data_IF_061492199339
#
_entry.id   IF_061492199339
#
_cell.length_a   1.000
_cell.length_b   1.000
_cell.length_c   1.000
_cell.angle_alpha   90.00
_cell.angle_beta   90.00
_cell.angle_gamma   90.00
#
_symmetry.space_group_name_H-M   'P 1'
#
loop_
_entity.id
_entity.type
_entity.pdbx_description
1 polymer ?
#
# COMPACT_ATOMS: atom_id res chain seq x y z
N UNK A 1 6.62 -9.87 -15.48
CA UNK A 1 5.29 -10.54 -14.87
C UNK A 1 3.64 -9.27 -14.98
N UNK A 2 3.43 -9.87 -16.01
CA UNK A 2 2.13 -9.20 -17.04
C UNK A 2 1.47 -9.14 -17.80
N UNK A 3 1.21 -9.65 -18.37
CA UNK A 3 0.10 -10.01 -19.97
C UNK A 3 -1.30 -10.73 -19.30
N UNK A 4 -1.17 -9.71 -18.15
CA UNK A 4 -2.70 -10.13 -17.69
C UNK A 4 -4.00 -9.43 -18.04
N UNK A 5 -3.95 -8.03 -18.83
CA UNK A 5 -5.42 -7.18 -19.23
C UNK A 5 -5.90 -8.11 -20.56
N UNK A 6 -5.87 -8.93 -20.92
CA UNK A 6 -5.99 -9.99 -22.52
C UNK A 6 -7.50 -11.18 -21.53
N UNK A 7 -6.97 -11.63 -20.38
CA UNK A 7 -7.62 -12.73 -19.86
C UNK A 7 -9.06 -12.66 -19.59
N UNK A 8 -8.83 -11.59 -18.42
CA UNK A 8 -10.73 -11.27 -18.01
C UNK A 8 -11.65 -10.78 -18.84
N UNK A 9 -11.08 -9.88 -19.72
CA UNK A 9 -12.28 -9.86 -20.89
C UNK A 9 -13.00 -10.50 -21.44
N UNK A 10 -12.92 -11.57 -21.26
CA UNK A 10 -13.81 -13.14 -22.33
C UNK A 10 -14.13 -13.47 -21.09
N UNK A 11 -13.96 -13.43 -20.08
CA UNK A 11 -14.80 -14.36 -19.00
C UNK A 11 -15.88 -13.68 -18.23
N UNK A 12 -15.78 -12.22 -18.20
CA UNK A 12 -16.57 -11.50 -17.37
C UNK A 12 -17.70 -10.81 -18.55
N UNK A 13 -17.23 -10.88 -20.06
CA UNK A 13 -18.29 -10.90 -20.84
C UNK A 13 -19.18 -11.74 -21.07
N UNK A 14 -18.44 -13.23 -21.38
CA UNK A 14 -19.59 -14.22 -21.30
C UNK A 14 -20.39 -14.60 -19.94
N UNK A 15 -19.86 -14.22 -18.72
CA UNK A 15 -20.43 -14.55 -17.71
C UNK A 15 -21.79 -13.64 -17.34
N UNK A 16 -21.37 -12.29 -17.94
CA UNK A 16 -22.65 -11.17 -17.87
C UNK A 16 -23.64 -11.35 -18.52
N UNK A 17 -23.39 -12.52 -19.80
CA UNK A 17 -24.78 -12.35 -20.88
C UNK A 17 -25.13 -14.07 -20.30
N UNK A 18 -24.40 -14.61 -19.76
CA UNK A 18 -25.21 -15.82 -19.43
C UNK A 18 -26.03 -16.02 -17.85
N UNK A 19 -25.84 -15.18 -17.37
CA UNK A 19 -26.71 -14.62 -15.87
C UNK A 19 -28.84 -14.76 -16.15
N UNK A 20 -28.74 -14.79 -17.28
CA UNK A 20 -30.37 -15.30 -18.15
C UNK A 20 -30.51 -16.60 -18.75
N UNK A 21 -29.61 -17.32 -18.66
CA UNK A 21 -29.93 -18.32 -19.67
C UNK A 21 -30.39 -20.00 -18.44
N UNK A 22 -30.32 -19.35 -17.61
CA UNK A 22 -30.68 -20.41 -16.34
C UNK A 22 -32.10 -20.45 -15.62
N UNK A 23 -32.54 -19.52 -16.32
CA UNK A 23 -34.22 -19.52 -16.12
C UNK A 23 -34.98 -19.57 -16.83
N UNK A 24 -35.28 -21.21 -17.29
CA UNK A 24 -36.14 -21.50 -18.28
C UNK A 24 -36.06 -22.20 -19.72
N UNK A 25 -36.65 -23.50 -19.99
CA UNK A 25 -37.41 -24.03 -20.83
C UNK A 25 -36.32 -25.28 -21.05
N UNK A 26 -37.72 -26.67 -20.53
CA UNK A 26 -37.35 -27.91 -21.37
C UNK A 26 -37.43 -27.81 -22.64
N UNK A 27 -36.55 -28.11 -23.62
CA UNK A 27 -36.38 -28.82 -24.84
C UNK A 27 -37.29 -29.60 -24.99
N UNK A 28 -38.07 -29.58 -25.93
CA UNK A 28 -38.93 -30.10 -27.02
C UNK A 28 -38.40 -29.41 -28.23
N UNK A 29 -37.93 -30.95 -29.03
CA UNK A 29 -37.14 -30.30 -30.76
C UNK A 29 -38.29 -30.18 -31.36
N UNK A 30 -38.33 -29.04 -32.35
CA UNK A 30 -39.11 -29.22 -33.85
C UNK A 30 -37.98 -28.54 -34.83
N UNK A 31 -38.18 -29.06 -35.67
CA UNK A 31 -37.47 -28.62 -37.36
C UNK A 31 -37.33 -27.64 -37.73
N UNK A 32 -36.43 -27.16 -38.30
CA UNK A 32 -36.45 -25.52 -39.09
C UNK A 32 -37.43 -25.55 -40.07
N UNK A 33 -38.12 -25.02 -40.38
CA UNK A 33 -38.94 -24.33 -41.60
C UNK A 33 -38.34 -23.00 -42.01
N UNK A 34 -38.18 -23.22 -43.58
CA UNK A 34 -37.52 -22.13 -43.88
C UNK A 34 -38.13 -20.82 -44.22
N UNK A 35 -38.04 -19.84 -43.62
CA UNK A 35 -39.03 -18.57 -43.86
C UNK A 35 -37.81 -17.41 -44.70
N UNK A 36 -38.22 -17.09 -45.67
CA UNK A 36 -37.03 -15.87 -46.34
C UNK A 36 -37.77 -14.77 -45.44
N UNK A 37 -36.18 -14.29 -44.89
CA UNK A 37 -35.92 -12.83 -44.17
C UNK A 37 -35.27 -12.44 -45.61
N UNK A 38 -36.32 -10.40 -45.80
CA UNK A 38 -36.25 -9.98 -46.38
C UNK A 38 -34.90 -9.32 -46.27
N UNK A 39 -34.17 -9.19 -47.51
CA UNK A 39 -32.90 -8.20 -47.79
C UNK A 39 -32.54 -6.92 -47.41
N UNK A 40 -33.29 -6.11 -46.75
CA UNK A 40 -33.44 -4.90 -46.76
C UNK A 40 -33.22 -3.67 -45.39
N UNK A 41 -32.01 -4.27 -44.43
CA UNK A 41 -32.09 -3.99 -43.34
C UNK A 41 -30.66 -3.92 -42.68
N UNK A 42 -29.64 -3.86 -43.29
CA UNK A 42 -28.15 -4.41 -43.74
C UNK A 42 -27.23 -3.00 -43.33
N UNK A 43 -27.82 -1.62 -43.63
CA UNK A 43 -27.05 -0.17 -43.73
C UNK A 43 -27.22 0.31 -42.01
N UNK A 44 -27.49 -0.36 -41.28
CA UNK A 44 -27.79 0.69 -39.98
C UNK A 44 -26.90 0.22 -38.85
N UNK A 45 -25.96 -0.87 -39.18
CA UNK A 45 -25.61 -1.49 -37.78
C UNK A 45 -23.67 -1.24 -37.84
N UNK A 46 -23.07 -0.25 -38.44
CA UNK A 46 -21.68 -0.41 -39.60
C UNK A 46 -20.82 0.14 -37.64
N UNK A 47 -20.81 -0.15 -36.67
CA UNK A 47 -19.59 0.90 -35.70
C UNK A 47 -18.16 1.04 -36.41
N UNK A 48 -17.52 1.70 -36.66
CA UNK A 48 -16.21 2.59 -36.55
C UNK A 48 -15.03 2.39 -35.37
N UNK A 49 -14.05 1.74 -35.67
CA UNK A 49 -13.47 2.07 -34.57
C UNK A 49 -11.94 3.07 -35.21
N UNK A 50 -11.44 3.54 -34.27
CA UNK A 50 -10.07 4.31 -34.80
C UNK A 50 -8.86 3.88 -33.04
N UNK A 51 -8.17 3.42 -33.57
CA UNK A 51 -7.25 3.07 -32.82
C UNK A 51 -6.55 5.00 -32.62
N UNK A 52 -6.64 4.54 -31.06
CA UNK A 52 -6.08 5.64 -29.63
C UNK A 52 -5.18 5.10 -28.93
N UNK A 53 -3.75 6.28 -29.23
CA UNK A 53 -2.65 5.20 -27.70
C UNK A 53 -3.52 6.02 -26.68
N UNK A 54 -2.77 5.80 -25.54
CA UNK A 54 -2.33 6.15 -24.21
C UNK A 54 -2.08 7.57 -24.51
N UNK A 55 -2.75 8.94 -23.36
CA UNK A 55 -2.36 10.10 -24.00
C UNK A 55 -0.95 11.10 -23.41
N UNK A 56 -0.63 9.91 -22.64
CA UNK A 56 0.24 10.71 -21.40
C UNK A 56 2.18 10.19 -22.05
N UNK A 57 2.06 9.04 -21.97
CA UNK A 57 3.31 8.05 -22.44
C UNK A 57 3.55 6.97 -23.18
N UNK A 58 2.23 6.93 -24.44
CA UNK A 58 1.78 6.31 -25.59
C UNK A 58 2.50 4.47 -25.06
N UNK A 59 1.71 4.37 -23.74
CA UNK A 59 2.23 2.61 -23.10
C UNK A 59 1.50 2.04 -24.00
N UNK A 60 0.12 1.89 -24.58
CA UNK A 60 -0.32 1.23 -25.08
C UNK A 60 -0.93 1.82 -26.12
N UNK A 61 -2.07 0.92 -26.99
CA UNK A 61 -3.01 1.72 -27.39
C UNK A 61 -3.98 0.90 -27.29
N UNK A 62 -5.26 1.34 -28.04
CA UNK A 62 -6.13 0.75 -28.06
C UNK A 62 -7.13 1.26 -29.02
N UNK A 63 -8.12 0.19 -29.53
CA UNK A 63 -9.53 1.11 -30.75
C UNK A 63 -10.52 1.60 -29.48
N UNK A 64 -11.15 2.33 -30.14
CA UNK A 64 -12.35 3.04 -29.56
C UNK A 64 -13.05 3.84 -30.92
N UNK A 65 -14.50 3.88 -30.47
CA UNK A 65 -15.98 3.97 -31.40
C UNK A 65 -15.31 5.59 -31.95
N UNK A 66 -15.50 5.37 -33.10
CA UNK A 66 -15.15 6.82 -33.97
C UNK A 66 -16.14 8.01 -32.50
N UNK A 67 -15.96 9.24 -32.78
CA UNK A 67 -16.42 9.98 -31.97
C UNK A 67 -16.41 9.89 -30.29
N UNK A 68 -15.60 8.77 -29.73
CA UNK A 68 -15.87 8.55 -27.98
C UNK A 68 -14.72 9.58 -28.10
N UNK A 69 -14.58 9.66 -26.86
CA UNK A 69 -13.46 10.39 -26.23
C UNK A 69 -12.70 9.51 -25.47
N UNK A 70 -11.50 9.92 -25.38
CA UNK A 70 -10.46 8.94 -24.16
C UNK A 70 -9.92 10.03 -23.29
N UNK A 71 -10.15 9.73 -21.83
CA UNK A 71 -9.74 10.56 -20.50
C UNK A 71 -8.71 9.98 -19.62
N UNK A 72 -7.86 10.64 -18.91
CA UNK A 72 -7.07 10.02 -18.32
C UNK A 72 -5.64 9.62 -19.07
N UNK A 73 -5.17 8.03 -18.19
CA UNK A 73 -3.59 7.76 -18.96
C UNK A 73 -2.67 7.26 -17.83
N UNK A 74 -1.85 7.55 -18.24
CA UNK A 74 -0.41 6.46 -17.32
C UNK A 74 0.02 7.78 -16.10
N UNK A 75 -0.10 7.45 -14.72
CA UNK A 75 0.32 8.51 -14.41
C UNK A 75 1.30 8.35 -13.14
N UNK A 76 2.33 9.21 -12.21
CA UNK A 76 3.11 8.54 -11.79
C UNK A 76 2.92 9.44 -10.17
N UNK A 77 3.24 8.42 -9.14
CA UNK A 77 3.14 8.70 -8.13
C UNK A 77 4.45 9.91 -7.39
N UNK A 78 4.49 11.12 -6.88
CA UNK A 78 5.65 11.51 -6.18
C UNK A 78 5.74 11.01 -4.79
N UNK A 79 6.82 10.30 -4.50
CA UNK A 79 7.15 9.60 -3.47
C UNK A 79 6.90 10.38 -2.08
N UNK A 80 7.85 11.79 -2.39
CA UNK A 80 7.87 13.22 -1.33
C UNK A 80 6.02 13.36 -0.60
N UNK A 81 5.46 13.74 -1.83
CA UNK A 81 4.24 14.07 -1.38
C UNK A 81 3.07 12.70 -1.09
N UNK A 82 3.33 12.02 -1.23
CA UNK A 82 2.76 10.79 -1.05
C UNK A 82 2.94 9.82 0.76
N UNK A 83 4.59 10.53 1.10
CA UNK A 83 4.57 10.09 2.20
C UNK A 83 5.44 9.01 2.22
N UNK A 84 5.84 8.38 0.86
CA UNK A 84 6.77 7.25 0.90
C UNK A 84 6.61 6.35 -0.31
N UNK A 85 7.59 5.90 -0.97
CA UNK A 85 7.78 4.85 -2.53
C UNK A 85 7.34 4.04 -2.69
N UNK A 86 6.09 3.44 -1.92
CA UNK A 86 5.47 1.98 -1.99
C UNK A 86 4.67 2.23 -3.63
N UNK A 87 3.94 3.40 -3.56
CA UNK A 87 3.13 3.71 -4.80
C UNK A 87 4.48 4.23 -5.81
N UNK A 88 4.98 4.57 -5.54
CA UNK A 88 5.90 5.10 -7.08
C UNK A 88 6.59 4.01 -7.36
N UNK A 89 6.56 2.64 -7.47
CA UNK A 89 7.64 1.64 -7.31
C UNK A 89 7.13 1.37 -8.85
N UNK A 90 5.88 1.71 -9.42
CA UNK A 90 5.34 1.22 -10.82
C UNK A 90 4.46 2.22 -11.28
N UNK A 91 4.29 2.31 -12.51
CA UNK A 91 3.33 3.45 -13.06
C UNK A 91 1.95 3.47 -12.74
N UNK A 92 0.91 4.04 -12.79
CA UNK A 92 -0.56 4.00 -12.06
C UNK A 92 -1.27 4.47 -13.61
N UNK A 93 -2.45 3.58 -13.92
CA UNK A 93 -3.22 4.06 -14.76
C UNK A 93 -4.66 4.58 -13.88
N UNK A 94 -5.29 5.73 -14.78
CA UNK A 94 -6.55 6.06 -14.67
C UNK A 94 -7.18 6.49 -15.50
N UNK A 95 -7.82 5.33 -16.95
CA UNK A 95 -7.78 5.90 -17.88
C UNK A 95 -9.49 5.27 -18.51
N UNK A 96 -10.06 6.55 -19.51
CA UNK A 96 -11.48 6.36 -19.45
C UNK A 96 -11.57 6.10 -21.13
N UNK A 97 -12.67 5.60 -21.92
CA UNK A 97 -13.43 5.43 -23.10
C UNK A 97 -14.63 6.26 -22.48
N UNK A 98 -14.89 6.98 -23.56
CA UNK A 98 -16.42 7.18 -23.38
C UNK A 98 -17.33 8.10 -24.10
N UNK A 99 -18.34 7.68 -24.30
CA UNK A 99 -19.50 8.13 -25.47
C UNK A 99 -19.55 9.76 -25.29
N UNK A 100 -19.78 10.17 -24.54
CA UNK A 100 -19.55 11.63 -24.23
C UNK A 100 -19.37 12.01 -22.81
N UNK A 101 -19.46 13.89 -22.94
CA UNK A 101 -18.78 14.21 -21.50
C UNK A 101 -19.05 13.88 -20.59
N UNK A 102 -20.26 13.53 -19.87
CA UNK A 102 -20.87 13.28 -19.09
C UNK A 102 -20.82 11.35 -19.09
N UNK A 103 -20.23 10.65 -19.65
CA UNK A 103 -19.80 9.48 -19.34
C UNK A 103 -21.44 8.70 -19.42
N UNK A 104 -22.14 8.74 -20.35
CA UNK A 104 -23.52 8.07 -20.31
C UNK A 104 -23.22 6.47 -20.58
N UNK A 105 -21.90 6.11 -21.62
CA UNK A 105 -21.75 4.85 -21.70
C UNK A 105 -19.99 5.04 -21.54
N UNK A 106 -19.40 4.04 -21.30
CA UNK A 106 -18.37 4.19 -20.68
C UNK A 106 -17.76 2.56 -20.33
N UNK A 107 -16.34 2.76 -20.32
CA UNK A 107 -15.16 1.87 -19.63
C UNK A 107 -14.17 2.66 -19.08
N UNK A 108 -13.80 2.16 -17.91
CA UNK A 108 -13.06 2.92 -17.11
C UNK A 108 -12.15 2.16 -16.51
N UNK A 109 -11.03 2.03 -16.30
CA UNK A 109 -9.30 1.69 -15.51
C UNK A 109 -9.04 1.90 -14.39
N UNK A 110 -9.20 1.87 -13.02
CA UNK A 110 -8.95 2.12 -12.30
C UNK A 110 -7.58 2.06 -11.96
N UNK A 111 -6.51 2.66 -10.75
CA UNK A 111 -5.25 2.60 -10.26
C UNK A 111 -5.25 1.26 -9.52
N UNK A 112 -4.09 0.56 -9.70
CA UNK A 112 -3.90 -0.24 -8.47
C UNK A 112 -2.99 0.35 -7.40
N UNK A 113 -3.54 0.45 -6.77
CA UNK A 113 -3.06 1.01 -5.37
C UNK A 113 -2.43 -0.27 -4.09
N UNK A 114 -1.38 0.06 -4.09
CA UNK A 114 -0.83 -0.56 -2.54
C UNK A 114 -1.45 0.05 -1.51
N UNK A 115 -2.06 -1.20 -0.55
CA UNK A 115 -2.56 -0.86 1.08
C UNK A 115 -1.54 -1.31 2.16
N UNK A 116 -1.80 -1.45 3.15
CA UNK A 116 -0.82 -1.95 4.53
C UNK A 116 -1.70 -2.14 5.60
N UNK A 117 -1.65 -3.59 5.73
CA UNK A 117 -2.81 -4.34 6.92
C UNK A 117 -1.74 -4.23 7.69
N UNK A 118 -1.62 -3.61 9.09
CA UNK A 118 -0.60 -4.02 9.95
C UNK A 118 -0.96 -4.71 11.30
N UNK A 119 -2.64 -5.65 10.84
CA UNK A 119 -3.07 -6.76 12.17
C UNK A 119 -2.12 -7.70 12.55
N UNK A 120 -0.92 -7.77 11.24
CA UNK A 120 -0.11 -9.48 11.59
C UNK A 120 1.02 -9.42 11.68
N UNK A 121 1.40 -7.24 11.85
CA UNK A 121 3.20 -6.81 11.77
C UNK A 121 3.23 -6.69 12.84
N UNK A 122 4.73 -6.75 13.66
CA UNK A 122 5.24 -6.35 14.46
C UNK A 122 4.99 -5.08 15.01
N UNK A 123 4.66 -3.92 14.26
CA UNK A 123 4.81 -2.56 14.16
C UNK A 123 2.90 -2.15 14.66
N UNK A 124 2.05 -2.97 13.87
CA UNK A 124 0.47 -3.18 14.46
C UNK A 124 0.44 -3.68 15.95
N UNK A 125 1.26 -4.65 16.50
CA UNK A 125 0.73 -5.56 17.57
C UNK A 125 1.46 -4.33 18.43
N UNK A 126 2.13 -3.29 18.53
CA UNK A 126 2.49 -2.07 19.11
C UNK A 126 1.64 -1.02 19.45
N UNK A 127 0.37 -1.20 18.71
CA UNK A 127 -0.09 -0.04 18.30
C UNK A 127 -0.63 0.79 16.98
N UNK A 128 1.43 0.93 16.64
CA UNK A 128 1.29 2.12 15.60
C UNK A 128 0.83 1.87 14.15
N UNK A 129 1.00 2.84 13.28
CA UNK A 129 0.09 3.08 11.98
C UNK A 129 -1.44 2.45 12.68
N UNK A 130 -2.44 3.30 12.92
CA UNK A 130 -3.52 3.06 13.26
C UNK A 130 -4.43 2.89 11.86
N UNK A 131 -5.71 2.11 11.64
CA UNK A 131 -6.47 2.64 10.40
C UNK A 131 -6.67 4.02 9.76
N UNK A 132 -6.62 4.00 8.98
CA UNK A 132 -6.77 5.54 7.90
C UNK A 132 -4.56 6.20 7.67
N UNK A 133 -3.76 6.08 8.56
CA UNK A 133 -2.92 7.20 8.46
C UNK A 133 -1.75 6.42 7.26
N UNK A 134 -0.55 6.75 7.00
CA UNK A 134 0.29 6.04 6.26
C UNK A 134 1.62 5.55 6.11
N UNK A 135 1.35 4.43 6.07
CA UNK A 135 2.73 3.85 5.76
C UNK A 135 3.63 3.46 4.72
N UNK A 136 4.85 4.22 4.25
CA UNK A 136 5.79 4.51 3.21
C UNK A 136 4.57 4.26 2.16
N UNK A 137 3.78 5.58 1.92
CA UNK A 137 3.18 6.03 0.95
C UNK A 137 2.21 5.13 0.81
N UNK A 138 1.45 3.94 1.48
CA UNK A 138 0.31 3.29 1.53
C UNK A 138 -0.49 3.52 2.26
N UNK A 139 -1.89 4.02 2.43
CA UNK A 139 -2.63 4.06 3.30
C UNK A 139 -2.81 2.79 3.93
N UNK A 140 -2.65 2.73 5.36
CA UNK A 140 -3.06 1.73 6.34
C UNK A 140 -4.40 1.37 6.49
N UNK A 141 -5.07 0.20 5.73
CA UNK A 141 -6.22 -0.12 5.64
C UNK A 141 -5.89 -2.01 5.64
N UNK A 142 -7.03 -2.45 6.51
CA UNK A 142 -7.25 -3.94 6.57
C UNK A 142 -7.51 -4.22 5.22
N UNK A 143 -6.68 -5.66 5.22
CA UNK A 143 -7.01 -6.69 4.22
C UNK A 143 -9.02 -6.66 3.79
N UNK A 144 -9.23 -6.20 2.60
CA UNK A 144 -11.01 -6.45 2.38
C UNK A 144 -10.69 -7.57 0.95
N UNK A 145 -12.07 -8.48 1.21
CA UNK A 145 -12.37 -9.08 -0.08
C UNK A 145 -12.54 -8.09 -1.25
N UNK A 146 -12.69 -8.53 -2.66
CA UNK A 146 -12.90 -7.60 -3.82
C UNK A 146 -14.27 -7.18 -3.58
N UNK A 147 -15.17 -7.91 -3.15
CA UNK A 147 -16.33 -7.50 -3.35
C UNK A 147 -16.83 -6.03 -2.25
N UNK A 148 -16.18 -6.39 -1.26
CA UNK A 148 -16.20 -5.54 -0.34
C UNK A 148 -14.86 -3.67 -0.53
N UNK A 149 -14.05 -4.38 -1.29
CA UNK A 149 -13.06 -3.47 -1.80
C UNK A 149 -13.48 -2.48 -2.96
N UNK A 150 -14.72 -2.85 -3.83
CA UNK A 150 -15.18 -2.97 -5.12
C UNK A 150 -16.59 -1.75 -4.64
N UNK A 151 -16.81 -2.03 -3.56
CA UNK A 151 -18.38 -0.89 -2.84
C UNK A 151 -17.04 0.00 -1.87
N UNK A 152 -16.95 -0.54 -1.11
CA UNK A 152 -16.07 0.75 -0.28
C UNK A 152 -15.20 1.54 -0.52
N UNK A 153 -14.61 1.29 -1.60
CA UNK A 153 -12.86 1.89 -2.06
C UNK A 153 -13.41 2.46 -3.68
N UNK A 154 -13.62 1.44 -4.18
CA UNK A 154 -13.34 1.73 -5.90
C UNK A 154 -14.64 2.17 -5.92
N UNK A 155 -15.81 2.23 -6.15
CA UNK A 155 -16.93 2.85 -5.94
C UNK A 155 -17.03 4.23 -5.55
N UNK A 156 -16.53 4.44 -4.40
CA UNK A 156 -16.95 5.56 -4.31
C UNK A 156 -15.47 6.68 -4.87
N UNK A 157 -14.78 5.91 -4.90
CA UNK A 157 -13.33 6.58 -5.55
C UNK A 157 -13.55 7.51 -7.22
N UNK A 158 -14.34 5.90 -7.64
CA UNK A 158 -15.09 6.59 -9.35
C UNK A 158 -16.03 7.10 -9.52
N UNK A 159 -16.79 7.38 -8.46
CA UNK A 159 -18.50 8.05 -8.20
C UNK A 159 -18.57 8.81 -6.87
N UNK A 160 -17.93 9.79 -6.87
CA UNK A 160 -17.99 10.44 -5.46
C UNK A 160 -19.42 11.32 -5.49
N UNK A 161 -19.91 11.22 -6.40
CA UNK A 161 -21.68 11.82 -6.56
C UNK A 161 -22.72 11.18 -6.96
N UNK A 162 -21.89 9.79 -6.62
CA UNK A 162 -23.88 8.86 -6.93
C UNK A 162 -24.41 9.04 -5.84
N UNK A 163 -25.44 8.66 -5.95
CA UNK A 163 -26.79 8.44 -4.76
C UNK A 163 -27.80 7.83 -5.66
N UNK A 164 -28.60 7.09 -4.01
CA UNK A 164 -29.41 6.16 -4.25
C UNK A 164 -28.68 4.72 -5.13
N UNK A 165 -27.82 4.37 -4.55
CA UNK A 165 -26.56 3.47 -4.61
C UNK A 165 -27.77 1.61 -4.21
N UNK A 166 -27.47 1.36 -5.39
CA UNK A 166 -28.07 -0.20 -5.09
C UNK A 166 -27.59 -1.17 -5.73
N UNK A 167 -26.87 -2.26 -5.01
CA UNK A 167 -26.00 -3.16 -5.49
C UNK A 167 -27.27 -4.15 -5.71
N UNK A 168 -26.82 -4.72 -7.10
CA UNK A 168 -28.41 -5.96 -7.64
C UNK A 168 -27.26 -6.78 -7.80
N UNK A 169 -26.38 -6.98 -8.12
CA UNK A 169 -25.61 -8.24 -7.97
C UNK A 169 -24.13 -8.29 -7.31
N UNK A 170 -23.10 -9.91 -6.57
CA UNK A 170 -22.42 -9.83 -6.55
C UNK A 170 -21.81 -11.43 -6.69
N UNK A 171 -20.63 -11.10 -7.52
CA UNK A 171 -20.37 -12.47 -7.70
C UNK A 171 -19.00 -12.90 -7.78
N UNK A 172 -18.02 -13.93 -6.69
CA UNK A 172 -17.01 -14.47 -6.69
C UNK A 172 -16.65 -14.43 -8.10
N UNK A 173 -15.42 -14.53 -8.30
CA UNK A 173 -14.83 -14.86 -9.57
C UNK A 173 -13.59 -15.52 -9.42
N UNK A 174 -14.27 -17.17 -8.93
CA UNK A 174 -12.82 -18.50 -8.72
C UNK A 174 -12.41 -18.77 -9.42
N UNK A 175 -13.06 -18.62 -10.68
CA UNK A 175 -11.80 -19.16 -11.99
C UNK A 175 -10.76 -17.94 -12.53
N UNK A 176 -11.27 -16.81 -12.24
CA UNK A 176 -10.19 -15.73 -12.14
C UNK A 176 -9.29 -15.91 -11.25
N UNK A 177 -9.40 -15.86 -9.88
CA UNK A 177 -8.26 -16.07 -8.38
C UNK A 177 -7.72 -17.25 -9.11
N UNK A 178 -8.36 -18.49 -9.12
CA UNK A 178 -7.12 -19.61 -9.60
C UNK A 178 -6.42 -19.41 -10.97
N UNK A 179 -6.60 -19.03 -11.76
CA UNK A 179 -5.77 -19.04 -12.95
C UNK A 179 -5.04 -17.82 -12.74
N UNK A 180 -4.97 -16.66 -12.37
CA UNK A 180 -4.02 -15.98 -11.56
C UNK A 180 -2.93 -16.52 -10.79
N UNK A 181 -3.36 -17.63 -9.87
CA UNK A 181 -2.70 -17.79 -8.76
C UNK A 181 -2.06 -19.03 -9.50
N UNK A 182 -2.23 -19.56 -10.44
CA UNK A 182 -1.27 -20.25 -11.54
C UNK A 182 -0.22 -20.01 -12.09
N UNK A 183 -0.37 -18.81 -12.69
CA UNK A 183 0.10 -18.10 -13.07
C UNK A 183 1.40 -17.92 -12.62
N UNK A 184 1.11 -16.79 -11.43
CA UNK A 184 2.26 -16.95 -10.27
C UNK A 184 2.91 -17.51 -9.77
N UNK A 185 2.40 -18.58 -9.51
CA UNK A 185 3.27 -19.50 -9.09
C UNK A 185 4.61 -20.22 -10.18
N UNK A 186 3.51 -20.15 -11.62
CA UNK A 186 4.71 -20.49 -12.53
C UNK A 186 5.89 -19.93 -12.77
N UNK A 187 5.81 -18.33 -12.04
CA UNK A 187 7.52 -17.58 -12.07
C UNK A 187 7.67 -17.60 -10.87
N UNK A 188 7.02 -17.50 -9.80
CA UNK A 188 7.34 -17.88 -8.15
C UNK A 188 6.97 -18.82 -7.60
N UNK A 189 7.30 -19.75 -7.69
CA UNK A 189 6.45 -21.34 -7.22
C UNK A 189 6.52 -21.05 -5.37
N UNK A 190 7.09 -20.52 -5.11
CA UNK A 190 7.41 -20.49 -3.49
C UNK A 190 7.03 -18.84 -2.88
N UNK A 191 5.41 -18.97 -3.16
CA UNK A 191 4.83 -17.77 -3.25
C UNK A 191 3.94 -17.89 -1.76
N UNK A 192 3.96 -17.10 -0.72
CA UNK A 192 2.43 -17.28 -0.09
C UNK A 192 1.26 -16.35 -0.23
N UNK A 193 1.74 -15.57 -1.59
CA UNK A 193 0.33 -14.80 -2.07
C UNK A 193 -0.98 -15.56 -2.20
N UNK A 194 -1.92 -14.73 -2.00
CA UNK A 194 -3.74 -15.14 -1.62
C UNK A 194 -4.39 -14.11 -2.63
N UNK A 195 -5.21 -14.66 -3.48
CA UNK A 195 -5.68 -13.92 -4.34
C UNK A 195 -7.51 -13.93 -4.11
N UNK A 196 -8.45 -12.37 -4.18
CA UNK A 196 -9.44 -12.88 -4.24
C UNK A 196 -10.07 -12.09 -5.47
N UNK A 197 -11.26 -12.55 -6.20
CA UNK A 197 -11.81 -11.66 -7.41
C UNK A 197 -13.06 -11.39 -6.96
N UNK A 198 -13.81 -10.57 -7.71
CA UNK A 198 -15.48 -10.15 -7.72
C UNK A 198 -15.61 -9.15 -8.28
N UNK A 199 -17.01 -9.57 -9.04
CA UNK A 199 -17.79 -8.20 -9.79
C UNK A 199 -18.79 -7.99 -9.20
N UNK A 200 -19.37 -6.82 -8.68
CA UNK A 200 -20.01 -6.19 -8.56
C UNK A 200 -20.92 -5.31 -9.19
N UNK A 201 -22.74 -5.55 -9.53
CA UNK A 201 -23.45 -4.80 -10.10
C UNK A 201 -24.42 -3.78 -9.41
N UNK A 202 -24.23 -2.85 -10.26
CA UNK A 202 -24.79 -1.26 -9.08
C UNK A 202 -25.75 -1.15 -10.75
N UNK A 203 -26.70 -0.33 -9.41
CA UNK A 203 -27.56 0.87 -10.01
C UNK A 203 -27.67 1.83 -9.40
N UNK A 204 -27.78 3.08 -10.01
CA UNK A 204 -27.94 3.90 -8.99
C UNK A 204 -27.66 6.00 -9.59
N UNK A 205 -27.82 6.66 -8.86
CA UNK A 205 -28.31 7.85 -9.63
C UNK A 205 -27.15 8.99 -9.74
N UNK A 206 -26.70 9.20 -10.95
CA UNK A 206 -25.56 10.76 -11.10
C UNK A 206 -26.02 11.38 -11.74
N UNK A 207 -25.44 12.79 -11.43
CA UNK A 207 -26.15 14.04 -12.70
C UNK A 207 -27.52 13.86 -13.34
N UNK A 208 -28.40 13.39 -12.67
CA UNK A 208 -29.94 13.53 -13.00
C UNK A 208 -29.91 12.31 -14.41
N UNK A 209 -28.91 11.59 -13.83
CA UNK A 209 -29.14 10.17 -14.89
C UNK A 209 -29.12 8.88 -14.03
N UNK A 210 -29.95 7.79 -14.54
CA UNK A 210 -29.85 6.63 -13.76
C UNK A 210 -28.90 5.51 -14.74
N UNK A 211 -27.71 4.65 -14.28
CA UNK A 211 -27.19 4.09 -14.40
C UNK A 211 -27.26 2.55 -13.47
N UNK A 212 -26.58 1.77 -15.20
CA UNK A 212 -26.66 0.07 -14.53
C UNK A 212 -24.89 0.36 -14.95
N UNK A 213 -23.88 -0.15 -13.54
CA UNK A 213 -23.00 -0.47 -13.81
C UNK A 213 -21.98 -1.98 -13.37
N UNK A 214 -21.41 -2.43 -14.07
CA UNK A 214 -20.76 -3.71 -13.86
C UNK A 214 -18.96 -3.31 -13.25
N UNK A 215 -18.19 -3.52 -11.74
CA UNK A 215 -16.95 -3.38 -11.35
C UNK A 215 -16.37 -4.74 -10.83
N UNK A 216 -15.28 -4.67 -11.74
CA UNK A 216 -14.52 -6.07 -11.06
C UNK A 216 -13.30 -5.78 -10.69
N UNK A 217 -12.42 -6.30 -9.73
CA UNK A 217 -11.45 -6.34 -8.78
C UNK A 217 -10.78 -7.78 -8.38
N UNK A 218 -9.75 -7.93 -8.76
CA UNK A 218 -8.71 -8.77 -8.41
C UNK A 218 -8.33 -8.07 -7.03
N UNK A 219 -8.04 -8.66 -5.39
CA UNK A 219 -7.30 -8.36 -4.66
C UNK A 219 -5.77 -9.40 -4.28
N UNK A 220 -5.05 -8.93 -3.79
CA UNK A 220 -3.66 -9.19 -3.74
C UNK A 220 -3.25 -9.42 -2.83
N UNK A 221 -2.91 -10.35 -2.12
CA UNK A 221 -2.67 -10.54 -0.62
C UNK A 221 -0.90 -10.78 -0.79
N UNK A 222 -0.13 -10.20 -0.33
CA UNK A 222 1.27 -10.48 -0.42
C UNK A 222 1.45 -11.22 0.73
N UNK A 223 1.08 -11.44 1.81
CA UNK A 223 1.26 -12.79 2.77
C UNK A 223 2.32 -12.45 4.08
N UNK A 224 2.98 -13.00 4.23
CA UNK A 224 3.98 -12.72 5.62
C UNK A 224 5.16 -12.51 4.59
N UNK A 225 5.13 -12.14 3.36
CA UNK A 225 6.21 -12.06 2.39
C UNK A 225 6.53 -10.59 2.60
N UNK A 226 5.05 -10.11 2.20
CA UNK A 226 4.77 -9.05 1.61
C UNK A 226 4.89 -8.11 2.96
N UNK A 227 4.84 -8.55 4.05
CA UNK A 227 5.09 -7.43 5.36
C UNK A 227 3.62 -7.31 6.02
N UNK A 228 2.53 -7.34 5.66
CA UNK A 228 0.99 -7.02 5.51
C UNK A 228 0.85 -5.85 4.49
N UNK A 229 1.73 -5.85 3.40
CA UNK A 229 1.89 -5.51 1.77
C UNK A 229 0.11 -6.11 1.28
N UNK A 230 -1.24 -5.56 0.45
CA UNK A 230 -2.04 -5.81 0.03
C UNK A 230 -2.01 -4.96 -1.14
N UNK A 231 -3.08 -4.92 -2.21
CA UNK A 231 -3.91 -4.11 -3.03
C UNK A 231 -4.53 -4.47 -4.18
N UNK A 232 -5.30 -4.04 -4.80
CA UNK A 232 -6.00 -3.71 -5.56
C UNK A 232 -5.41 -4.61 -7.39
N UNK A 233 -5.96 -5.14 -8.44
CA UNK A 233 -5.23 -5.58 -9.91
C UNK A 233 -6.30 -5.44 -10.77
N UNK A 234 -5.90 -4.61 -11.66
CA UNK A 234 -6.90 -4.91 -12.55
C UNK A 234 -8.35 -4.53 -12.38
N UNK A 235 -8.30 -3.38 -11.62
CA UNK A 235 -10.07 -3.20 -11.31
C UNK A 235 -10.65 -1.75 -12.43
N UNK A 236 -11.77 -2.32 -13.03
CA UNK A 236 -12.19 -1.33 -13.59
C UNK A 236 -13.89 -1.66 -13.79
N UNK A 237 -14.12 -0.56 -14.48
CA UNK A 237 -15.97 -0.87 -14.55
C UNK A 237 -16.17 -0.41 -15.97
N UNK A 238 -17.61 -1.10 -16.32
CA UNK A 238 -18.70 -0.48 -17.50
C UNK A 238 -19.67 -0.16 -17.00
N UNK A 239 -19.94 1.13 -17.35
CA UNK A 239 -21.45 2.24 -17.08
C UNK A 239 -22.20 1.91 -18.79
N UNK A 240 -23.44 2.24 -17.96
CA UNK A 240 -24.38 2.04 -19.36
C UNK A 240 -25.60 3.25 -18.27
N UNK A 241 -26.55 3.64 -19.54
CA UNK A 241 -28.05 3.69 -18.91
C UNK A 241 -28.73 2.62 -18.92
N UNK A 242 -29.35 2.73 -17.86
CA UNK A 242 -30.07 1.02 -17.52
C UNK A 242 -30.69 0.52 -18.48
N UNK A 243 -30.95 -1.10 -18.50
CA UNK A 243 -31.37 -1.64 -19.27
C UNK A 243 -30.57 -1.65 -20.58
N UNK A 244 -29.44 -0.81 -20.91
CA UNK A 244 -28.85 -0.74 -21.74
C UNK A 244 -27.18 -1.55 -21.92
N UNK A 245 -27.19 -2.42 -21.03
CA UNK A 245 -26.09 -2.98 -20.68
C UNK A 245 -25.41 -4.31 -21.90
N UNK A 246 -26.92 -5.29 -22.36
CA UNK A 246 -26.39 -6.02 -23.15
C UNK A 246 -26.46 -5.55 -25.08
N UNK A 247 -26.64 -4.17 -24.87
CA UNK A 247 -26.87 -3.50 -26.16
C UNK A 247 -25.40 -2.98 -26.21
N UNK A 248 -24.65 -2.44 -25.46
CA UNK A 248 -22.86 -2.10 -25.37
C UNK A 248 -21.81 -3.47 -25.01
N UNK A 249 -22.64 -4.62 -24.11
CA UNK A 249 -21.52 -5.42 -23.79
C UNK A 249 -20.71 -6.21 -25.09
N UNK A 250 -20.85 -5.90 -26.34
CA UNK A 250 -20.07 -6.45 -27.51
C UNK A 250 -19.37 -5.57 -27.72
N UNK A 251 -19.59 -4.01 -27.54
CA UNK A 251 -18.83 -2.64 -28.17
C UNK A 251 -17.60 -2.72 -26.52
N UNK A 252 -17.79 -2.82 -25.85
CA UNK A 252 -16.95 -3.32 -24.32
C UNK A 252 -15.75 -4.34 -24.53
N UNK A 253 -16.24 -5.42 -25.05
CA UNK A 253 -15.22 -6.70 -25.91
C UNK A 253 -14.34 -6.20 -26.66
N UNK A 254 -14.69 -5.48 -28.13
CA UNK A 254 -13.79 -4.87 -29.07
C UNK A 254 -12.78 -3.69 -28.20
N UNK A 255 -13.02 -3.08 -27.11
CA UNK A 255 -12.66 -1.87 -26.96
C UNK A 255 -11.38 -2.76 -25.71
N UNK A 256 -11.63 -3.63 -25.10
CA UNK A 256 -11.13 -4.52 -24.56
C UNK A 256 -10.04 -4.93 -24.96
N UNK A 257 -10.54 -5.78 -25.67
CA UNK A 257 -9.49 -7.15 -26.49
C UNK A 257 -8.75 -6.24 -27.28
N UNK A 258 -8.67 -4.92 -27.78
CA UNK A 258 -7.99 -4.37 -28.53
C UNK A 258 -6.75 -3.85 -28.35
N UNK A 259 -6.06 -3.83 -26.80
CA UNK A 259 -5.37 -3.44 -26.14
C UNK A 259 -4.24 -3.89 -26.34
N UNK A 260 -3.19 -3.37 -26.85
CA UNK A 260 -1.25 -3.70 -27.31
C UNK A 260 -0.81 -2.08 -26.54
N UNK A 261 -0.26 -3.48 -26.39
CA UNK A 261 1.04 -2.35 -24.90
C UNK A 261 2.02 -2.25 -26.00
N UNK A 262 2.86 -1.20 -26.24
CA UNK A 262 3.99 -0.66 -26.67
C UNK A 262 5.23 -1.12 -25.67
N UNK A 263 5.52 -2.54 -25.98
CA UNK A 263 6.68 -3.34 -25.86
C UNK A 263 7.85 -2.56 -25.65
N UNK A 264 8.14 -1.17 -26.14
CA UNK A 264 9.84 -0.57 -26.13
C UNK A 264 9.20 0.00 -24.39
N UNK A 265 7.64 0.98 -24.25
CA UNK A 265 7.73 1.44 -22.72
C UNK A 265 7.60 0.13 -21.82
N UNK A 266 6.91 -0.84 -22.13
CA UNK A 266 6.71 -2.19 -21.08
C UNK A 266 8.52 -2.35 -20.52
N UNK A 267 9.39 -2.65 -21.48
CA UNK A 267 10.85 -2.60 -21.31
C UNK A 267 11.55 -1.60 -20.66
N UNK A 268 10.93 -0.09 -20.91
CA UNK A 268 11.65 0.80 -19.95
C UNK A 268 10.67 0.88 -18.41
N UNK A 269 9.76 0.16 -18.44
CA UNK A 269 8.88 0.35 -16.78
C UNK A 269 9.22 -0.88 -16.01
N UNK A 270 9.24 -2.26 -17.09
CA UNK A 270 10.44 -3.52 -16.16
C UNK A 270 11.82 -2.72 -15.76
N UNK A 271 12.45 -2.20 -16.22
CA UNK A 271 14.10 -2.24 -15.71
C UNK A 271 13.85 -0.88 -14.71
N UNK A 272 12.31 -0.04 -14.76
CA UNK A 272 12.49 1.11 -14.24
C UNK A 272 11.96 0.44 -12.33
N UNK A 273 10.87 -0.25 -12.57
CA UNK A 273 10.62 -1.10 -11.37
C UNK A 273 11.94 -1.38 -10.71
N UNK A 274 12.45 -2.54 -11.57
CA UNK A 274 13.64 -2.83 -10.77
C UNK A 274 14.62 -1.96 -10.02
N UNK A 275 14.58 -0.97 -10.82
CA UNK A 275 15.93 0.13 -10.03
C UNK A 275 15.61 0.72 -8.57
N UNK A 276 13.71 1.32 -8.68
CA UNK A 276 12.94 1.79 -7.80
C UNK A 276 12.49 1.05 -7.08
N UNK A 277 12.30 -0.24 -6.84
CA UNK A 277 12.15 -1.38 -6.22
C UNK A 277 13.41 -1.56 -5.38
N UNK A 278 14.77 -1.72 -5.60
CA UNK A 278 15.79 -1.74 -5.34
C UNK A 278 16.19 -0.43 -4.56
N UNK A 279 16.13 0.68 -4.57
CA UNK A 279 16.25 2.12 -3.88
C UNK A 279 15.19 1.83 -2.69
N UNK A 280 14.20 1.55 -2.96
CA UNK A 280 12.91 1.28 -1.80
C UNK A 280 13.70 0.56 -0.84
N UNK A 281 14.11 -0.84 -1.26
CA UNK A 281 14.40 -1.59 0.24
C UNK A 281 15.98 -1.25 0.74
N UNK A 282 16.56 -0.70 -0.21
CA UNK A 282 18.25 0.16 0.40
C UNK A 282 16.99 0.96 1.87
N UNK A 283 16.61 2.05 0.73
CA UNK A 283 15.85 3.33 2.08
C UNK A 283 15.28 2.26 3.21
N UNK A 284 14.60 1.15 3.18
CA UNK A 284 13.86 0.59 4.24
C UNK A 284 14.80 -0.11 4.86
N UNK A 285 16.17 -0.61 4.38
CA UNK A 285 17.25 -1.31 5.80
C UNK A 285 17.32 -0.32 6.41
N UNK A 286 18.07 1.37 5.94
CA UNK A 286 18.47 2.29 6.24
C UNK A 286 17.74 3.10 7.38
N UNK A 287 16.26 3.20 7.19
CA UNK A 287 15.38 3.49 7.76
C UNK A 287 15.35 2.65 9.39
N UNK A 288 15.32 1.42 9.25
CA UNK A 288 15.37 0.63 10.04
C UNK A 288 16.63 0.42 11.04
N UNK A 289 18.30 0.81 10.34
CA UNK A 289 18.95 0.62 10.79
C UNK A 289 19.32 1.53 12.00
N UNK A 290 18.90 3.23 11.39
CA UNK A 290 18.15 4.18 11.97
C UNK A 290 17.63 4.30 13.04
N UNK A 291 16.18 3.57 12.85
CA UNK A 291 15.37 3.13 13.75
C UNK A 291 15.59 2.65 14.82
N UNK A 292 16.85 1.04 14.51
CA UNK A 292 17.38 0.84 15.93
C UNK A 292 18.17 1.85 16.73
N UNK A 293 18.93 2.27 15.95
CA UNK A 293 19.61 3.52 16.47
C UNK A 293 19.05 4.14 17.85
N UNK A 294 18.53 4.74 17.27
CA UNK A 294 17.71 5.88 18.26
C UNK A 294 16.82 4.78 18.97
N UNK A 295 16.13 3.83 18.97
CA UNK A 295 15.55 3.11 20.14
C UNK A 295 17.09 2.42 21.34
N UNK A 296 17.95 2.07 20.70
CA UNK A 296 19.41 1.86 21.54
C UNK A 296 19.66 3.12 22.50
N UNK A 297 19.40 4.50 21.81
CA UNK A 297 20.37 5.22 22.40
C UNK A 297 19.38 6.49 23.39
N UNK A 298 18.28 6.02 22.98
CA UNK A 298 16.39 6.11 24.07
C UNK A 298 16.88 5.24 25.45
N UNK A 299 17.30 3.96 25.04
CA UNK A 299 16.92 3.10 26.19
C UNK A 299 18.38 3.28 27.14
N UNK A 300 19.56 3.69 26.12
CA UNK A 300 20.83 4.38 27.11
C UNK A 300 20.64 5.52 27.70
N UNK A 301 20.40 6.62 26.99
CA UNK A 301 19.69 7.92 27.91
C UNK A 301 18.52 7.97 29.10
N UNK A 302 17.57 6.84 28.76
CA UNK A 302 16.40 6.33 29.83
C UNK A 302 17.27 5.91 31.48
N UNK A 303 18.01 4.61 31.01
CA UNK A 303 19.15 4.47 31.93
C UNK A 303 20.02 5.29 32.61
N UNK A 304 20.74 5.86 31.94
CA UNK A 304 21.24 7.29 32.55
C UNK A 304 20.28 8.37 33.42
N UNK A 305 19.17 8.67 32.82
CA UNK A 305 18.43 9.30 33.92
C UNK A 305 17.63 8.68 35.17
N UNK A 306 17.26 7.29 34.85
CA UNK A 306 16.85 6.64 35.87
C UNK A 306 17.59 6.34 37.17
N UNK A 307 19.74 5.90 36.36
CA UNK A 307 20.38 6.05 37.40
C UNK A 307 20.66 7.24 38.01
N UNK A 308 20.50 8.83 37.58
CA UNK A 308 20.36 10.07 38.24
C UNK A 308 19.59 10.10 39.58
N UNK A 309 18.55 9.87 38.87
CA UNK A 309 17.19 9.98 39.81
C UNK A 309 17.03 9.08 40.86
N UNK A 310 17.96 7.89 40.87
CA UNK A 310 18.23 7.08 41.82
C UNK A 310 19.09 7.77 42.97
N UNK A 311 20.20 8.38 42.23
CA UNK A 311 21.39 8.83 42.96
C UNK A 311 20.80 9.90 43.29
N UNK A 312 20.17 10.83 42.97
CA UNK A 312 19.46 11.94 43.57
C UNK A 312 18.83 11.54 44.78
N UNK A 313 18.24 10.92 44.44
CA UNK A 313 16.89 10.43 45.61
C UNK A 313 17.65 9.50 46.87
N UNK A 314 18.95 8.68 46.62
CA UNK A 314 19.68 8.50 47.59
C UNK A 314 20.92 9.52 48.25
N UNK A 315 20.95 10.60 48.02
CA UNK A 315 21.87 11.53 48.11
C UNK A 315 23.19 10.91 47.83
N UNK A 316 23.22 10.57 47.04
CA UNK A 316 24.73 9.21 46.30
C UNK A 316 25.35 9.85 44.98
N UNK A 317 26.50 9.70 45.09
CA UNK A 317 26.98 10.18 43.31
C UNK A 317 28.33 9.15 43.30
N UNK A 318 27.98 9.42 41.64
CA UNK A 318 29.48 8.13 40.81
C UNK A 318 30.57 9.14 40.94
N UNK A 319 31.78 8.67 41.86
CA UNK A 319 33.16 8.87 41.71
C UNK A 319 33.91 8.05 40.82
N UNK A 320 34.89 8.84 40.50
CA UNK A 320 35.96 7.55 39.74
C UNK A 320 37.12 7.79 41.49
N UNK A 321 37.60 6.36 41.43
CA UNK A 321 38.38 6.51 41.88
C UNK A 321 40.02 6.62 41.61
N UNK A 322 40.89 7.85 41.91
CA UNK A 322 41.87 8.25 41.39
C UNK A 322 43.15 7.16 41.34
N UNK A 323 43.37 6.12 42.22
CA UNK A 323 44.05 5.08 42.28
C UNK A 323 43.90 3.71 41.23
N UNK A 324 42.44 3.50 41.26
CA UNK A 324 41.88 1.87 40.54
C UNK A 324 41.15 2.49 39.16
N UNK A 325 40.97 3.84 38.76
CA UNK A 325 39.96 4.41 38.21
C UNK A 325 38.73 3.31 37.92
N UNK A 326 38.30 2.86 38.77
CA UNK A 326 36.81 2.30 38.85
C UNK A 326 35.79 3.52 39.61
N UNK A 327 34.80 2.70 38.96
CA UNK A 327 33.34 3.67 39.71
C UNK A 327 33.04 3.36 40.82
N UNK A 328 33.11 4.17 41.99
CA UNK A 328 32.34 4.29 42.87
C UNK A 328 31.52 5.32 43.44
N UNK A 329 30.34 4.16 44.18
CA UNK A 329 29.21 4.93 44.79
C UNK A 329 29.76 5.82 46.11
N UNK A 330 29.44 6.93 46.27
CA UNK A 330 29.47 7.50 47.47
C UNK A 330 28.56 8.72 48.00
N UNK A 331 28.48 9.11 48.90
CA UNK A 331 27.37 10.24 49.17
C UNK A 331 28.25 12.01 48.75
N UNK A 332 27.20 12.90 48.35
CA UNK A 332 27.09 13.66 47.90
C UNK A 332 26.48 14.97 48.56
N UNK A 333 26.42 14.74 49.79
CA UNK A 333 26.16 15.77 50.94
C UNK A 333 26.83 16.78 51.26
N UNK A 334 28.29 16.59 50.70
CA UNK A 334 29.45 17.46 50.96
C UNK A 334 30.00 17.34 49.29
N UNK A 335 30.86 18.55 48.72
CA UNK A 335 31.11 18.89 47.61
C UNK A 335 32.28 18.20 46.97
N UNK A 336 33.05 17.61 48.00
CA UNK A 336 34.09 17.29 47.53
C UNK A 336 34.44 15.93 48.05
N UNK A 337 35.30 14.86 47.81
CA UNK A 337 35.86 13.72 48.19
C UNK A 337 36.70 13.09 47.79
N UNK A 338 38.40 12.78 48.71
CA UNK A 338 39.22 12.26 48.65
C UNK A 338 39.49 10.81 48.92
N UNK A 339 40.26 10.15 48.56
CA UNK A 339 40.45 8.68 48.77
C UNK A 339 41.95 8.66 48.99
N UNK A 340 42.43 7.79 49.63
CA UNK A 340 43.93 7.26 49.96
C UNK A 340 43.94 5.61 48.91
N UNK A 341 44.89 5.64 48.71
CA UNK A 341 45.41 4.08 48.65
C UNK A 341 45.17 2.93 49.12
N UNK A 342 45.13 3.02 50.68
CA UNK A 342 43.78 1.88 51.56
C UNK A 342 42.52 2.32 51.46
N UNK A 343 42.32 3.36 50.96
CA UNK A 343 40.66 3.02 50.67
C UNK A 343 39.70 4.14 51.89
N UNK A 344 40.71 5.19 52.53
CA UNK A 344 40.16 5.54 53.55
C UNK A 344 39.55 7.05 52.40
N UNK A 345 38.12 7.39 52.85
CA UNK A 345 37.80 8.75 51.96
C UNK A 345 37.36 9.52 53.38
N UNK A 346 37.82 11.15 52.46
CA UNK A 346 37.02 11.96 53.26
C UNK A 346 36.32 12.72 52.46
N UNK A 347 35.38 13.64 53.06
CA UNK A 347 34.16 14.30 52.27
C UNK A 347 34.24 16.05 53.13
N UNK A 348 34.41 16.88 52.37
CA UNK A 348 34.27 18.13 52.41
C UNK A 348 33.93 19.22 51.34
N UNK A 349 33.08 20.18 52.47
CA UNK A 349 32.68 21.41 51.58
C UNK A 349 33.86 22.25 51.31
N UNK A 350 35.03 22.55 51.67
CA UNK A 350 35.81 23.17 51.45
C UNK A 350 36.88 22.78 50.06
N UNK A 351 36.60 23.69 48.90
CA UNK A 351 37.69 23.82 48.17
C UNK A 351 39.15 23.68 48.44
N UNK A 352 39.10 24.41 49.27
CA UNK A 352 40.87 24.66 49.64
C UNK A 352 40.93 23.90 50.61
N UNK A 353 40.18 22.74 51.02
CA UNK A 353 40.66 21.51 52.22
C UNK A 353 41.16 20.90 51.44
N UNK A 354 43.12 21.03 52.06
CA UNK A 354 43.81 19.88 51.53
C UNK A 354 44.20 18.76 52.38
N UNK A 355 43.47 17.08 52.76
CA UNK A 355 44.02 16.31 53.95
C UNK A 355 45.61 16.14 53.62
N UNK A 356 46.28 16.34 53.07
CA UNK A 356 47.56 16.07 53.25
C UNK A 356 48.14 17.24 53.66
N UNK A 357 47.44 17.92 54.71
CA UNK A 357 48.49 19.16 55.00
C UNK A 357 47.63 19.40 56.60
N UNK A 358 46.61 18.64 56.63
CA UNK A 358 46.21 18.61 58.00
C UNK A 358 47.14 17.91 58.97
N UNK A 359 47.49 18.73 59.94
CA UNK A 359 48.03 18.20 61.30
C UNK A 359 47.44 17.23 61.62
N UNK A 360 46.19 17.11 62.01
CA UNK A 360 45.24 15.97 62.85
C UNK A 360 44.59 14.74 62.02
N UNK A 361 45.25 14.30 61.00
CA UNK A 361 45.52 13.60 60.23
C UNK A 361 46.43 12.86 60.16
N UNK A 362 46.07 11.38 60.74
CA UNK A 362 47.70 10.52 60.73
C UNK A 362 47.97 9.68 59.41
N UNK A 363 47.42 10.15 58.57
CA UNK A 363 47.35 9.08 57.47
C UNK A 363 47.52 10.40 55.62
N UNK A 364 48.37 10.48 55.17
CA UNK A 364 48.48 10.86 53.67
C UNK A 364 48.37 9.89 52.45
N UNK A 365 48.50 10.76 51.78
CA UNK A 365 47.95 10.51 50.10
C UNK A 365 47.28 10.33 49.93
N UNK A 366 46.01 11.51 49.66
CA UNK A 366 45.02 11.75 49.61
C UNK A 366 45.01 12.67 47.85
N UNK A 367 43.87 11.33 47.37
CA UNK A 367 43.87 12.64 45.75
C UNK A 367 42.30 12.71 45.68
N UNK A 368 41.95 13.55 44.73
CA UNK A 368 40.65 14.18 44.70
C UNK A 368 39.99 13.08 43.62
N UNK A 369 38.87 12.23 44.26
CA UNK A 369 37.73 11.59 43.33
C UNK A 369 37.47 12.72 41.95
N UNK A 370 37.03 12.56 41.07
CA UNK A 370 36.22 12.78 40.21
C UNK A 370 34.62 12.45 40.22
N UNK A 371 34.19 13.23 39.73
CA UNK A 371 32.48 12.86 39.28
C UNK A 371 32.78 12.39 38.31
N UNK A 372 31.89 11.10 37.60
CA UNK A 372 31.96 10.42 36.72
C UNK A 372 31.14 11.77 35.75
N UNK A 373 31.39 11.68 34.43
CA UNK A 373 30.75 12.11 33.31
C UNK A 373 29.45 11.99 32.48
N UNK A 374 28.47 12.35 32.71
CA UNK A 374 27.37 12.12 31.95
C UNK A 374 27.66 12.38 30.79
N UNK A 375 26.52 10.98 29.99
CA UNK A 375 26.99 11.83 28.80
C UNK A 375 25.74 12.90 28.22
N UNK A 376 26.31 14.11 27.62
CA UNK A 376 25.76 15.41 27.40
C UNK A 376 24.79 15.15 26.51
N UNK A 377 23.25 15.85 26.73
CA UNK A 377 22.00 16.25 26.18
C UNK A 377 22.41 16.85 25.16
#
# INVERSE_FOLDING_TARGET
>A
MKLSVLIIALTVITHCANTKEKEGITQQQKKPEETNYSKNNRQDNIMVFVKKNEPRENAFSILVPKGWRIEGGIFRVNPITQGGPAQSIAAKIDFTVKKDKKGSVMIRWLPDMLYFDTRNTPAGRMGMFPEGSNYQGMAVLYIKSAGNFITEIAFPYAHPKARNIKIIARKKLIDVTNNYSKRVKQVMPVTTMSYDAALVKFKYDENGNQYEESMVSIIENWGQLGAGMWGNKETFLIRTPIDQFEKYAPLFSVIQNSVKINLRWLIGEVKGQATRGQIAVNTQREIQRIGKEIAEHRRKINAEINNDIFLTLMEQEEYINPYTNEIEIGTNQWQHRWINESGDVIYTNSEEYNPNTDINLDKSGYKRSKIRKRVPN
#
